data_IF_933277652791
#
_entry.id   IF_933277652791
#
_cell.length_a   1.000
_cell.length_b   1.000
_cell.length_c   1.000
_cell.angle_alpha   90.00
_cell.angle_beta   90.00
_cell.angle_gamma   90.00
#
_symmetry.space_group_name_H-M   'P 1'
#
loop_
_entity.id
_entity.type
_entity.pdbx_description
1 polymer ?
#
# COMPACT_ATOMS: atom_id res chain seq x y z
N UNK A 1 -5.34 -11.27 12.33
CA UNK A 1 -4.41 -10.56 11.03
C UNK A 1 -5.84 -9.83 10.09
N UNK A 2 -5.17 -8.52 9.98
CA UNK A 2 -6.41 -7.08 10.03
C UNK A 2 -5.71 -7.12 8.17
N UNK A 3 -6.76 -7.89 7.01
CA UNK A 3 -6.23 -8.17 5.74
C UNK A 3 -6.32 -6.64 5.21
N UNK A 4 -5.21 -6.41 4.20
CA UNK A 4 -4.86 -5.31 3.16
C UNK A 4 -6.46 -5.17 2.48
N UNK A 5 -6.64 -3.47 2.96
CA UNK A 5 -7.65 -2.66 1.92
C UNK A 5 -7.34 -2.81 0.14
N UNK A 6 -7.78 -3.65 -0.52
CA UNK A 6 -7.43 -3.84 -2.02
C UNK A 6 -8.59 -3.43 -2.23
N UNK A 7 -8.93 -2.71 -3.48
CA UNK A 7 -9.69 -2.52 -4.92
C UNK A 7 -9.36 -2.50 -6.34
N UNK A 8 -10.30 -3.52 -6.54
CA UNK A 8 -10.15 -3.19 -8.13
C UNK A 8 -11.15 -1.82 -8.52
N UNK A 9 -9.63 -1.05 -9.45
CA UNK A 9 -10.31 0.05 -9.99
C UNK A 9 -10.20 0.40 -11.53
N UNK A 10 -9.77 -1.04 -12.12
CA UNK A 10 -9.90 -1.16 -13.42
C UNK A 10 -10.00 -2.64 -13.97
N UNK A 11 -10.73 -3.15 -14.49
CA UNK A 11 -10.86 -4.23 -14.88
C UNK A 11 -11.60 -4.52 -16.34
N UNK A 12 -10.69 -4.90 -17.34
CA UNK A 12 -10.69 -5.71 -18.70
C UNK A 12 -10.36 -6.99 -18.81
N UNK A 13 -10.74 -7.78 -19.96
CA UNK A 13 -10.95 -9.35 -20.25
C UNK A 13 -9.37 -10.15 -20.22
N UNK A 14 -7.86 -9.35 -19.93
CA UNK A 14 -6.47 -9.92 -20.15
C UNK A 14 -5.96 -8.88 -18.30
N UNK A 15 -6.28 -8.32 -17.93
CA UNK A 15 -5.88 -7.55 -17.10
C UNK A 15 -6.70 -6.83 -16.07
N UNK A 16 -6.16 -6.61 -14.70
CA UNK A 16 -6.82 -6.34 -13.62
C UNK A 16 -5.95 -5.12 -13.30
N UNK A 17 -6.72 -3.66 -12.89
CA UNK A 17 -5.82 -2.87 -12.21
C UNK A 17 -6.28 -2.84 -10.60
N UNK A 18 -5.42 -2.55 -9.55
CA UNK A 18 -5.27 -3.04 -8.45
C UNK A 18 -4.86 -2.09 -7.42
N UNK A 19 -5.80 -1.47 -6.71
CA UNK A 19 -5.25 -0.11 -5.92
C UNK A 19 -5.18 -0.88 -4.75
N UNK A 20 -4.00 -0.65 -3.41
CA UNK A 20 -4.35 -1.53 -2.39
C UNK A 20 -2.91 -0.68 -1.35
N UNK A 21 -3.75 -0.37 0.05
CA UNK A 21 -3.15 0.68 1.01
C UNK A 21 -3.21 -0.69 1.69
N UNK A 22 -1.69 -0.20 3.05
CA UNK A 22 -1.31 -1.29 3.62
C UNK A 22 0.17 -0.86 4.46
N UNK A 23 0.58 -1.01 5.63
CA UNK A 23 1.84 -0.87 6.02
C UNK A 23 2.96 -2.07 5.02
N UNK A 24 4.19 -1.61 4.97
CA UNK A 24 5.35 -2.14 3.97
C UNK A 24 4.63 -4.34 4.15
N UNK A 25 4.70 -4.60 5.14
CA UNK A 25 4.69 -5.84 5.57
C UNK A 25 3.24 -6.43 5.01
N UNK A 26 2.28 -5.80 4.89
CA UNK A 26 1.24 -6.12 4.32
C UNK A 26 0.97 -6.03 2.29
N UNK A 27 1.71 -4.96 1.88
CA UNK A 27 2.05 -4.42 0.71
C UNK A 27 2.75 -5.77 0.15
N UNK A 28 3.53 -6.61 0.92
CA UNK A 28 4.26 -7.48 0.26
C UNK A 28 3.52 -8.42 0.39
N UNK A 29 3.31 -8.91 1.68
CA UNK A 29 2.28 -10.14 1.62
C UNK A 29 1.26 -10.28 0.54
N UNK A 30 0.71 -9.04 0.22
CA UNK A 30 -0.10 -9.04 -0.99
C UNK A 30 0.40 -9.72 -2.70
N UNK A 31 1.40 -8.76 -2.76
CA UNK A 31 2.27 -9.29 -4.11
C UNK A 31 2.78 -10.54 -4.28
N UNK A 32 3.55 -10.82 -2.98
CA UNK A 32 3.48 -12.80 -2.95
C UNK A 32 2.02 -13.54 -3.53
N UNK A 33 1.17 -12.87 -3.08
CA UNK A 33 -0.24 -13.85 -3.44
C UNK A 33 -0.84 -13.18 -5.44
N UNK A 34 0.20 -12.35 -5.52
CA UNK A 34 0.12 -12.34 -6.63
C UNK A 34 0.69 -12.34 -7.97
N UNK A 35 2.30 -13.00 -7.34
CA UNK A 35 2.90 -13.64 -8.03
C UNK A 35 3.05 -14.70 -9.14
N UNK A 36 1.58 -15.52 -8.84
CA UNK A 36 1.30 -16.56 -9.94
C UNK A 36 0.98 -16.00 -10.98
N UNK A 37 0.32 -14.84 -11.07
CA UNK A 37 -0.92 -14.51 -11.96
C UNK A 37 0.17 -13.64 -12.66
N UNK A 38 1.13 -13.37 -12.41
CA UNK A 38 1.89 -12.34 -13.66
C UNK A 38 1.65 -10.72 -13.06
N UNK A 39 2.45 -9.63 -12.50
CA UNK A 39 2.14 -8.65 -12.42
C UNK A 39 2.84 -7.96 -13.37
N UNK A 40 2.06 -7.51 -14.40
CA UNK A 40 2.77 -6.46 -15.42
C UNK A 40 3.29 -5.14 -15.37
N UNK A 41 2.88 -4.04 -14.08
CA UNK A 41 3.01 -2.89 -13.68
C UNK A 41 2.92 -2.77 -12.27
N UNK A 42 4.19 -2.25 -11.33
CA UNK A 42 3.77 -1.26 -10.26
C UNK A 42 4.06 -0.04 -10.20
N UNK A 43 3.17 1.01 -9.58
CA UNK A 43 3.37 2.19 -9.09
C UNK A 43 2.98 2.37 -7.50
N UNK A 44 4.22 2.82 -7.62
CA UNK A 44 3.92 2.37 -5.99
C UNK A 44 4.43 3.89 -4.83
N UNK A 45 3.70 4.34 -4.02
CA UNK A 45 4.54 5.20 -3.28
C UNK A 45 5.81 5.24 -2.40
N UNK A 46 6.19 6.04 -2.02
CA UNK A 46 6.97 6.32 -0.61
C UNK A 46 6.45 5.74 0.32
N UNK A 47 6.93 5.30 1.75
CA UNK A 47 6.24 5.73 2.81
C UNK A 47 5.85 6.84 3.12
N UNK A 48 4.53 7.35 3.46
CA UNK A 48 3.82 8.06 3.94
C UNK A 48 3.31 8.46 5.20
N UNK A 49 3.92 9.09 6.47
CA UNK A 49 3.57 8.90 7.64
C UNK A 49 2.92 10.65 8.00
N UNK A 50 1.49 10.88 8.34
CA UNK A 50 1.21 11.71 9.14
C UNK A 50 0.83 11.54 10.74
N UNK A 51 1.17 12.09 11.55
CA UNK A 51 1.23 12.20 13.07
C UNK A 51 -0.77 11.64 13.18
N UNK A 52 -0.90 11.22 14.33
CA UNK A 52 -2.28 10.94 14.62
C UNK A 52 -3.06 11.82 15.95
N UNK A 53 -3.87 12.39 15.28
CA UNK A 53 -4.75 13.27 16.76
C UNK A 53 -4.22 14.82 16.69
N UNK A 54 -3.84 15.57 17.51
CA UNK A 54 -2.98 16.75 18.06
C UNK A 54 -1.60 16.46 17.83
N UNK A 55 -0.50 15.37 17.36
CA UNK A 55 0.57 15.10 17.33
C UNK A 55 0.59 15.52 16.11
N UNK A 56 2.02 15.96 15.51
CA UNK A 56 2.40 16.87 14.57
C UNK A 56 3.70 15.75 14.12
N UNK A 57 3.53 15.54 12.99
CA UNK A 57 4.79 14.37 12.48
C UNK A 57 5.96 15.36 12.76
N UNK A 58 5.94 16.61 12.67
CA UNK A 58 6.91 17.67 12.64
C UNK A 58 7.58 17.48 14.09
N UNK A 59 6.68 17.69 15.09
CA UNK A 59 7.28 17.37 16.19
C UNK A 59 8.42 16.17 16.93
N UNK A 60 8.41 14.86 15.79
CA UNK A 60 9.39 14.62 16.55
C UNK A 60 10.89 14.74 16.02
N UNK A 61 10.72 15.46 14.61
CA UNK A 61 11.95 15.77 13.93
C UNK A 61 12.85 17.18 14.94
N UNK A 62 12.02 17.86 15.60
CA UNK A 62 12.75 18.99 16.46
C UNK A 62 13.48 18.48 18.04
N UNK A 63 13.04 17.39 18.30
CA UNK A 63 13.09 16.59 19.78
C UNK A 63 14.64 15.45 19.86
N UNK A 64 15.46 15.87 18.86
CA UNK A 64 16.68 15.44 19.26
C UNK A 64 17.73 16.48 19.35
#
# INVERSE_FOLDING_TARGET
VNLPRARFVDVVTDALVIEVTGDTGKIEAFLKVLEPYGIKEIAQSSLIAIGRGSKSTTERVFKN
#
